data_IF_568881964513
#
_entry.id   IF_568881964513
#
_cell.length_a   1.000
_cell.length_b   1.000
_cell.length_c   1.000
_cell.angle_alpha   90.00
_cell.angle_beta   90.00
_cell.angle_gamma   90.00
#
_symmetry.space_group_name_H-M   'P 1'
#
loop_
_entity.id
_entity.type
_entity.pdbx_description
1 polymer ?
#
# COMPACT_ATOMS: atom_id res chain seq x y z
N UNK A 1 -16.53 -41.65 10.26
CA UNK A 1 -16.72 -40.43 10.48
C UNK A 1 -15.30 -39.53 10.71
N UNK A 2 -14.76 -38.78 9.33
CA UNK A 2 -13.97 -38.29 9.21
C UNK A 2 -14.13 -36.83 10.25
N UNK A 3 -13.25 -36.93 11.29
CA UNK A 3 -13.16 -34.65 11.60
C UNK A 3 -12.61 -34.34 10.97
N UNK A 4 -13.05 -33.87 9.59
CA UNK A 4 -12.45 -32.60 9.05
C UNK A 4 -12.05 -31.12 9.92
N UNK A 5 -11.34 -31.42 10.60
CA UNK A 5 -10.76 -30.38 11.12
C UNK A 5 -10.75 -29.21 10.09
N UNK A 6 -11.61 -28.16 10.19
CA UNK A 6 -11.48 -27.32 9.66
C UNK A 6 -10.23 -26.46 10.56
N UNK A 7 -9.11 -26.87 9.57
CA UNK A 7 -8.37 -25.47 9.74
C UNK A 7 -8.60 -24.39 9.15
N UNK A 8 -9.47 -23.60 9.62
CA UNK A 8 -9.70 -21.80 9.51
C UNK A 8 -8.20 -21.40 9.48
N UNK A 9 -7.88 -21.74 8.21
CA UNK A 9 -7.06 -20.80 7.39
C UNK A 9 -7.49 -19.42 7.56
N UNK A 10 -6.51 -18.55 8.85
CA UNK A 10 -6.63 -17.63 9.30
C UNK A 10 -5.96 -17.22 7.78
N UNK A 11 -7.05 -16.75 6.81
CA UNK A 11 -6.02 -16.02 5.83
C UNK A 11 -5.42 -14.76 5.99
N UNK A 12 -4.28 -14.80 5.19
CA UNK A 12 -3.43 -13.56 5.12
C UNK A 12 -4.60 -12.42 4.82
N UNK A 13 -4.70 -11.45 5.55
CA UNK A 13 -5.52 -10.17 5.00
C UNK A 13 -5.34 -9.53 3.41
N UNK A 14 -4.23 -9.73 2.66
CA UNK A 14 -4.44 -9.59 1.24
C UNK A 14 -4.82 -10.43 0.49
N UNK A 15 -5.66 -10.27 -0.29
CA UNK A 15 -5.96 -10.89 -1.55
C UNK A 15 -4.55 -11.91 -1.95
N UNK A 16 -5.15 -13.36 -2.25
CA UNK A 16 -4.33 -14.17 -2.82
C UNK A 16 -3.79 -13.57 -3.95
N UNK A 17 -4.21 -13.15 -4.92
CA UNK A 17 -3.66 -12.83 -6.45
C UNK A 17 -2.67 -11.94 -6.28
N UNK A 18 -3.04 -11.02 -5.05
CA UNK A 18 -2.30 -9.27 -5.23
C UNK A 18 -1.17 -9.83 -4.56
N UNK A 19 -1.16 -10.72 -3.24
CA UNK A 19 0.12 -10.76 -2.45
C UNK A 19 1.30 -12.03 -3.03
N UNK A 20 0.64 -13.05 -4.37
CA UNK A 20 1.77 -13.10 -5.73
C UNK A 20 1.65 -12.22 -6.16
N UNK A 21 1.38 -11.67 -6.46
CA UNK A 21 1.96 -10.71 -7.79
C UNK A 21 3.02 -9.53 -7.11
N UNK A 22 2.83 -9.09 -5.54
CA UNK A 22 3.57 -8.57 -4.68
C UNK A 22 4.92 -9.42 -4.96
N UNK A 23 4.83 -10.87 -4.53
CA UNK A 23 5.77 -11.77 -3.67
C UNK A 23 6.91 -12.53 -5.00
N UNK A 24 6.17 -12.29 -5.94
CA UNK A 24 7.19 -11.90 -7.40
C UNK A 24 8.24 -11.22 -7.90
N UNK A 25 7.92 -10.22 -7.03
CA UNK A 25 9.23 -8.69 -7.24
C UNK A 25 10.54 -9.56 -7.30
N UNK A 26 11.25 -9.73 -7.89
CA UNK A 26 12.81 -10.44 -7.50
C UNK A 26 13.58 -9.30 -6.76
N UNK A 27 13.39 -8.19 -6.67
CA UNK A 27 13.83 -6.96 -6.46
C UNK A 27 13.89 -6.87 -4.53
N UNK A 28 12.64 -7.49 -4.25
CA UNK A 28 12.35 -7.59 -2.83
C UNK A 28 13.03 -8.34 -1.97
N UNK A 29 13.52 -7.54 -0.73
CA UNK A 29 14.33 -8.90 0.48
C UNK A 29 13.20 -9.50 1.39
N UNK A 30 12.49 -8.81 1.96
CA UNK A 30 11.53 -8.75 2.83
C UNK A 30 9.97 -8.06 2.30
N UNK A 31 9.44 -8.75 2.68
CA UNK A 31 7.66 -7.59 2.79
C UNK A 31 7.12 -8.14 4.07
N UNK A 32 6.70 -6.67 4.85
CA UNK A 32 5.81 -6.82 5.88
C UNK A 32 4.71 -6.26 5.68
N UNK A 33 3.53 -6.64 6.10
CA UNK A 33 2.44 -6.32 6.63
C UNK A 33 2.53 -5.62 8.00
N UNK A 34 1.66 -4.10 7.87
CA UNK A 34 1.38 -3.57 9.26
C UNK A 34 -0.07 -3.05 9.40
N UNK A 35 -0.33 -2.36 10.55
CA UNK A 35 -1.57 -1.58 10.34
C UNK A 35 -2.90 -2.69 10.97
N UNK A 36 -4.01 -2.54 10.60
CA UNK A 36 -4.89 -2.86 10.66
C UNK A 36 -4.98 -4.62 10.60
N UNK A 37 -4.58 -4.81 9.41
CA UNK A 37 -4.55 -6.08 8.31
C UNK A 37 -3.57 -7.09 9.46
N UNK A 38 -2.97 -6.45 10.05
CA UNK A 38 -1.66 -7.31 10.50
C UNK A 38 -1.88 -7.85 11.86
N UNK A 39 -2.58 -7.03 12.41
CA UNK A 39 -3.51 -7.66 14.00
C UNK A 39 -5.03 -8.10 13.54
N UNK A 40 -5.06 -8.46 12.50
CA UNK A 40 -6.75 -8.81 12.36
C UNK A 40 -8.02 -7.99 12.88
N UNK A 41 -7.65 -6.54 12.86
CA UNK A 41 -8.59 -6.08 13.19
C UNK A 41 -9.08 -4.90 11.93
N UNK A 42 -8.80 -5.54 10.86
CA UNK A 42 -9.78 -5.21 9.70
C UNK A 42 -11.39 -4.95 9.19
N UNK A 43 -11.35 -4.03 8.64
CA UNK A 43 -12.69 -4.29 8.21
C UNK A 43 -12.97 -3.86 6.44
N UNK A 44 -13.95 -3.30 5.84
CA UNK A 44 -14.01 -2.85 4.63
C UNK A 44 -13.68 -1.79 4.37
N UNK A 45 -13.23 -0.86 5.25
CA UNK A 45 -12.95 0.37 5.18
C UNK A 45 -10.86 0.36 5.91
N UNK A 46 -10.38 -1.30 5.62
CA UNK A 46 -9.10 -0.88 5.60
C UNK A 46 -8.54 -1.31 4.68
N UNK A 47 -7.48 -0.10 4.45
CA UNK A 47 -6.35 -0.34 3.84
C UNK A 47 -5.17 -1.51 3.44
N UNK A 48 -4.18 -1.29 2.83
CA UNK A 48 -3.23 -2.79 2.69
C UNK A 48 -1.79 -2.46 3.13
N UNK A 49 -1.50 -2.17 4.19
CA UNK A 49 -0.13 -1.60 4.27
C UNK A 49 0.70 -2.21 4.18
N UNK A 50 2.11 -2.29 3.55
CA UNK A 50 2.91 -2.76 3.22
C UNK A 50 4.35 -2.11 3.49
N UNK A 51 4.94 -2.48 4.05
CA UNK A 51 6.58 -2.36 3.74
C UNK A 51 7.92 -3.52 2.88
N UNK A 52 8.13 -2.79 1.86
CA UNK A 52 9.33 -4.08 1.18
C UNK A 52 10.26 -3.43 1.32
N UNK A 53 11.10 -4.54 2.27
CA UNK A 53 12.65 -4.07 2.04
C UNK A 53 13.09 -4.15 1.30
N UNK A 54 13.82 -4.01 -0.26
CA UNK A 54 14.95 -3.45 -1.07
C UNK A 54 16.17 -2.63 -1.11
N UNK A 55 17.01 -3.19 -1.85
CA UNK A 55 18.21 -2.39 -1.89
C UNK A 55 18.13 -1.56 -3.34
N UNK A 56 16.85 -1.83 -4.16
CA UNK A 56 16.68 -0.55 -5.05
C UNK A 56 15.26 -0.17 -5.18
N UNK A 57 15.01 0.83 -4.21
CA UNK A 57 13.60 1.12 -3.88
C UNK A 57 12.88 1.38 -5.35
N UNK A 58 13.15 2.21 -6.47
CA UNK A 58 12.73 2.67 -7.53
C UNK A 58 12.76 1.39 -8.45
N UNK A 59 12.90 0.07 -8.26
CA UNK A 59 13.10 -0.57 -9.56
C UNK A 59 12.48 -1.57 -8.92
N UNK A 60 12.28 -1.77 -7.51
CA UNK A 60 11.28 -2.57 -6.55
C UNK A 60 9.68 -1.96 -7.06
N UNK A 61 9.55 -0.56 -6.74
CA UNK A 61 8.23 0.07 -7.16
C UNK A 61 8.03 0.21 -8.51
N UNK A 62 9.02 0.37 -9.74
CA UNK A 62 8.99 0.31 -11.16
C UNK A 62 8.37 -1.10 -11.46
N UNK A 63 8.62 -2.04 -11.09
CA UNK A 63 8.29 -3.88 -11.26
C UNK A 63 7.00 -3.87 -10.86
N UNK A 64 6.72 -3.41 -9.65
CA UNK A 64 5.33 -3.58 -8.75
C UNK A 64 4.18 -2.71 -9.87
N UNK A 65 4.94 -1.51 -9.73
CA UNK A 65 3.52 -1.11 -10.74
C UNK A 65 3.65 -1.44 -12.17
N UNK A 66 4.13 -2.31 -12.69
CA UNK A 66 3.94 -2.80 -13.63
C UNK A 66 3.17 -4.24 -13.80
N UNK A 67 3.47 -4.77 -12.45
CA UNK A 67 2.66 -6.23 -12.02
C UNK A 67 1.67 -5.79 -11.87
N UNK A 68 1.66 -4.74 -11.32
CA UNK A 68 -0.83 -4.44 -10.89
C UNK A 68 -1.03 -4.03 -12.18
N UNK A 69 -0.25 -2.76 -12.46
CA UNK A 69 -1.26 -2.59 -13.85
C UNK A 69 -1.50 -3.48 -14.41
N UNK A 70 -0.57 -4.40 -15.15
CA UNK A 70 -0.62 -5.41 -16.16
C UNK A 70 -1.49 -6.91 -15.30
N UNK A 71 -1.56 -6.96 -14.23
CA UNK A 71 -2.81 -8.25 -13.56
C UNK A 71 -3.85 -7.26 -12.89
N UNK A 72 -4.15 -6.41 -12.65
CA UNK A 72 -5.31 -5.30 -12.13
C UNK A 72 -6.21 -4.57 -12.70
N UNK A 73 -5.10 -3.95 -13.56
CA UNK A 73 -5.09 -2.58 -13.60
C UNK A 73 -5.05 -1.37 -12.41
N UNK A 74 -4.17 -0.42 -13.02
CA UNK A 74 -4.36 0.55 -11.57
C UNK A 74 -5.03 1.90 -12.32
N UNK A 75 -6.02 2.21 -11.56
CA UNK A 75 -6.88 3.22 -11.27
C UNK A 75 -6.33 4.49 -11.41
N UNK A 76 -5.46 4.33 -10.36
CA UNK A 76 -4.69 5.97 -9.79
C UNK A 76 -3.23 5.29 -9.01
N UNK A 77 -2.11 6.31 -9.19
CA UNK A 77 -1.33 5.63 -8.02
C UNK A 77 -0.85 7.33 -7.69
N UNK A 78 -0.74 7.23 -6.35
CA UNK A 78 -0.45 8.44 -5.70
C UNK A 78 1.14 8.50 -4.49
N UNK A 79 1.66 9.06 -4.89
CA UNK A 79 2.68 9.66 -4.50
C UNK A 79 3.12 10.22 -3.11
N UNK A 80 3.32 8.95 -2.00
CA UNK A 80 3.30 9.36 -0.34
C UNK A 80 4.79 9.97 -0.57
N UNK A 81 5.92 9.12 -0.23
CA UNK A 81 7.36 9.62 -0.70
C UNK A 81 7.98 9.57 -1.88
N UNK A 82 8.88 9.98 -2.39
CA UNK A 82 10.03 9.54 -3.15
C UNK A 82 11.17 10.37 -2.91
N UNK A 83 12.26 9.88 -2.06
CA UNK A 83 13.67 10.17 -1.98
C UNK A 83 14.53 9.23 -2.57
N UNK A 84 15.83 9.51 -1.75
CA UNK A 84 17.05 8.62 -2.08
C UNK A 84 17.21 6.90 -1.28
N UNK A 85 15.99 7.11 -0.48
CA UNK A 85 15.92 6.01 0.09
C UNK A 85 14.70 5.03 0.42
N UNK A 86 13.50 5.99 0.37
CA UNK A 86 12.72 5.14 -0.19
C UNK A 86 11.96 5.54 -1.38
N UNK A 87 10.89 4.89 -1.62
CA UNK A 87 9.80 5.25 -2.92
C UNK A 87 8.43 4.78 -1.93
N UNK A 88 7.34 5.50 -1.56
CA UNK A 88 6.47 5.16 -1.30
C UNK A 88 5.29 5.58 -1.70
N UNK A 89 4.31 4.18 -2.44
CA UNK A 89 3.30 4.68 -3.20
C UNK A 89 1.28 4.02 -2.51
N UNK A 90 0.60 4.92 -2.62
CA UNK A 90 -0.62 3.86 -2.63
C UNK A 90 -1.09 3.94 -3.93
N UNK A 91 -1.57 2.30 -4.31
CA UNK A 91 -2.10 2.05 -5.17
C UNK A 91 -4.11 1.37 -5.64
N UNK A 92 -4.53 2.43 -6.17
CA UNK A 92 -5.75 1.78 -6.69
C UNK A 92 -6.05 0.98 -7.69
N UNK A 93 -6.47 -0.35 -7.50
CA UNK A 93 -6.38 -1.11 -8.67
C UNK A 93 -8.46 -1.56 -8.85
N UNK A 94 -8.07 -1.50 -10.11
CA UNK A 94 -9.41 -1.91 -10.60
C UNK A 94 -10.56 -3.10 -10.05
N UNK A 95 -11.51 -3.22 -9.83
CA UNK A 95 -12.07 -4.31 -9.49
C UNK A 95 -12.03 -4.18 -8.03
N UNK A 96 -11.26 -4.03 -7.30
CA UNK A 96 -11.43 -3.61 -5.69
C UNK A 96 -11.86 -1.93 -5.38
N UNK A 97 -12.33 -2.42 -3.73
CA UNK A 97 -12.76 -1.66 -2.94
C UNK A 97 -11.68 -0.20 -2.99
N UNK A 98 -11.61 1.57 -3.33
CA UNK A 98 -11.25 2.11 -3.17
C UNK A 98 -10.74 2.37 -1.99
N UNK A 99 -11.34 1.66 -0.95
CA UNK A 99 -10.63 1.93 0.87
C UNK A 99 -9.78 1.29 0.77
N UNK A 100 -9.89 -0.40 -0.02
CA UNK A 100 -8.60 -1.14 0.02
C UNK A 100 -7.43 -1.15 -0.92
N UNK A 101 -7.15 0.25 -0.98
CA UNK A 101 -5.85 0.90 -1.50
C UNK A 101 -4.95 0.44 -0.64
N UNK A 102 -4.04 -0.01 -1.97
CA UNK A 102 -2.62 -0.46 -1.22
C UNK A 102 -1.63 0.38 -1.18
N UNK A 103 -1.44 0.96 0.34
CA UNK A 103 -0.06 1.71 1.00
C UNK A 103 1.01 0.90 0.78
N UNK A 104 2.09 1.10 -0.19
CA UNK A 104 3.89 0.31 -0.06
C UNK A 104 4.87 1.14 0.19
N UNK A 105 5.67 1.10 0.90
CA UNK A 105 7.17 1.66 1.02
C UNK A 105 8.16 0.64 0.56
N UNK A 106 8.82 1.15 -0.49
CA UNK A 106 9.69 0.30 -1.01
C UNK A 106 11.13 0.87 0.03
N UNK A 107 11.97 0.40 0.20
CA UNK A 107 12.88 0.90 1.45
C UNK A 107 14.58 0.37 1.58
N UNK A 108 15.40 1.28 1.76
CA UNK A 108 16.68 0.61 2.07
C UNK A 108 16.37 0.08 3.54
N UNK A 109 17.21 -1.14 3.31
CA UNK A 109 17.79 -1.74 4.56
C UNK A 109 18.20 -1.43 5.82
N UNK A 110 19.21 -0.80 5.85
CA UNK A 110 19.88 0.40 6.71
C UNK A 110 19.35 1.38 7.25
N UNK A 111 18.26 1.47 6.60
CA UNK A 111 17.58 3.38 6.75
C UNK A 111 16.05 2.20 6.98
N UNK A 112 15.47 1.17 7.24
CA UNK A 112 14.19 0.95 7.56
C UNK A 112 13.90 0.69 9.28
N UNK A 113 12.82 1.32 9.75
CA UNK A 113 12.52 1.78 11.12
C UNK A 113 10.81 1.21 10.49
N UNK A 114 11.01 -0.80 10.76
CA UNK A 114 9.30 -1.30 10.63
C UNK A 114 8.83 -0.56 11.70
N UNK A 115 6.98 -0.14 11.71
CA UNK A 115 5.63 0.33 12.04
C UNK A 115 5.53 -0.60 13.24
N UNK A 116 4.95 -0.33 14.16
CA UNK A 116 4.24 -0.94 15.28
C UNK A 116 3.57 -2.31 14.70
N UNK A 117 3.45 -3.07 14.83
CA UNK A 117 2.85 -4.68 15.10
C UNK A 117 3.18 -5.06 13.13
N UNK A 118 4.62 -4.98 12.29
CA UNK A 118 4.42 -5.19 11.57
C UNK A 118 5.10 -6.45 11.62
N UNK A 119 4.43 -7.51 10.69
CA UNK A 119 4.57 -9.03 10.25
C UNK A 119 5.18 -9.33 9.05
N UNK A 120 6.10 -10.19 9.43
CA UNK A 120 6.94 -10.63 7.99
C UNK A 120 6.09 -11.73 7.31
N UNK A 121 6.07 -11.38 6.14
CA UNK A 121 4.89 -12.44 4.84
C UNK A 121 5.64 -13.18 3.79
N UNK A 122 6.74 -12.40 3.51
CA UNK A 122 7.56 -12.75 2.33
C UNK A 122 8.80 -12.43 2.61
N UNK A 123 9.78 -13.64 2.44
CA UNK A 123 11.41 -13.04 2.50
C UNK A 123 12.21 -14.06 1.46
N UNK A 124 12.97 -13.18 0.71
CA UNK A 124 13.88 -13.86 -0.17
C UNK A 124 15.53 -13.70 -0.14
N UNK A 125 15.74 -14.60 0.06
CA UNK A 125 17.23 -14.65 0.24
C UNK A 125 18.26 -14.56 -1.10
N UNK A 126 17.38 -14.21 -1.87
CA UNK A 126 18.28 -14.49 -3.12
C UNK A 126 17.51 -12.98 -4.40
N UNK A 127 17.74 -11.87 -3.81
CA UNK A 127 17.53 -10.63 -4.85
C UNK A 127 18.70 -10.52 -5.89
N UNK A 128 17.73 -10.50 -6.99
CA UNK A 128 18.40 -10.10 -8.43
C UNK A 128 19.29 -8.22 -8.26
N UNK A 129 20.08 -8.60 -8.77
CA UNK A 129 20.85 -7.17 -9.50
C UNK A 129 19.99 -6.87 -10.37
N UNK A 130 19.74 -5.51 -10.39
CA UNK A 130 19.05 -4.71 -11.91
C UNK A 130 20.24 -4.59 -12.61
N UNK A 131 20.13 -4.79 -13.91
CA UNK A 131 20.70 -4.80 -15.40
C UNK A 131 20.59 -3.36 -15.63
N UNK A 132 21.39 -2.23 -14.93
CA UNK A 132 22.05 -0.94 -15.09
C UNK A 132 20.68 -0.08 -14.43
N UNK A 133 21.06 1.16 -14.07
CA UNK A 133 19.71 2.04 -13.40
C UNK A 133 18.89 1.89 -14.40
N UNK A 134 17.95 1.45 -14.65
CA UNK A 134 16.22 1.86 -15.54
C UNK A 134 15.32 1.18 -14.69
N UNK A 135 14.84 1.86 -13.70
CA UNK A 135 13.74 2.28 -12.87
C UNK A 135 13.19 3.81 -13.26
N UNK A 136 11.92 3.24 -14.31
CA UNK A 136 11.43 4.38 -14.42
C UNK A 136 10.54 4.77 -13.21
N UNK A 137 11.12 6.05 -12.81
CA UNK A 137 10.52 6.82 -12.01
C UNK A 137 8.95 7.41 -12.18
N UNK A 138 7.91 6.87 -11.39
CA UNK A 138 6.86 7.06 -11.86
C UNK A 138 6.28 8.49 -10.98
N UNK A 139 5.95 9.02 -11.49
CA UNK A 139 4.83 10.60 -10.45
C UNK A 139 3.72 11.57 -11.06
N UNK A 140 2.76 10.82 -10.43
CA UNK A 140 1.92 11.90 -11.13
C UNK A 140 1.61 13.23 -11.38
N UNK A 141 0.49 14.26 -12.03
CA UNK A 141 0.90 15.40 -12.30
C UNK A 141 0.41 16.19 -10.74
N UNK A 142 1.23 17.59 -10.40
CA UNK A 142 0.60 18.47 -9.49
C UNK A 142 -1.00 18.24 -9.53
N UNK A 143 -1.35 18.56 -10.90
CA UNK A 143 -3.13 18.61 -10.67
C UNK A 143 -3.78 17.00 -10.22
N UNK A 144 -2.98 16.05 -11.15
CA UNK A 144 -3.49 14.15 -10.40
C UNK A 144 -3.27 14.17 -9.05
N UNK A 145 -2.19 14.72 -8.55
CA UNK A 145 -1.94 14.59 -6.77
C UNK A 145 -2.90 15.37 -6.09
N UNK A 146 -3.09 16.75 -6.51
CA UNK A 146 -4.26 17.36 -6.00
C UNK A 146 -5.63 16.89 -5.90
N UNK A 147 -6.01 16.00 -6.73
CA UNK A 147 -7.20 15.52 -7.15
C UNK A 147 -7.14 14.03 -5.93
N UNK A 148 -6.06 13.32 -5.76
CA UNK A 148 -5.75 12.08 -5.63
C UNK A 148 -5.89 12.62 -3.66
N UNK A 149 -5.27 13.51 -3.22
CA UNK A 149 -5.36 14.04 -2.15
C UNK A 149 -6.90 14.33 -1.74
N UNK A 150 -7.65 14.43 -2.49
CA UNK A 150 -8.98 14.78 -2.05
C UNK A 150 -9.54 13.55 -2.22
N UNK A 151 -9.35 12.65 -2.43
CA UNK A 151 -10.17 11.16 -2.73
C UNK A 151 -10.15 11.13 -1.72
N UNK A 152 -8.14 10.73 -1.40
CA UNK A 152 -8.19 10.32 -0.22
C UNK A 152 -8.51 10.85 1.28
N UNK A 153 -8.38 12.24 1.64
CA UNK A 153 -9.52 12.47 2.71
C UNK A 153 -11.15 12.21 2.74
N UNK A 154 -11.36 12.28 1.48
CA UNK A 154 -12.85 11.93 1.52
C UNK A 154 -13.03 10.66 2.09
N UNK A 155 -12.05 9.64 1.42
CA UNK A 155 -12.37 8.23 1.88
C UNK A 155 -12.15 7.75 3.05
N UNK A 156 -11.43 8.68 4.06
CA UNK A 156 -10.86 8.86 5.48
C UNK A 156 -12.12 9.45 5.99
N UNK A 157 -12.94 10.33 5.76
CA UNK A 157 -14.17 10.88 6.03
C UNK A 157 -15.20 9.63 6.39
N UNK A 158 -15.54 9.14 5.08
CA UNK A 158 -16.55 8.22 4.81
C UNK A 158 -16.05 7.42 6.04
N UNK A 159 -15.03 6.66 5.72
CA UNK A 159 -14.72 5.60 6.77
C UNK A 159 -14.55 5.77 8.48
N UNK A 160 -14.65 6.96 8.67
CA UNK A 160 -14.57 7.81 10.47
C UNK A 160 -16.12 7.73 10.61
N UNK A 161 -16.83 8.43 9.68
CA UNK A 161 -18.31 8.05 9.69
C UNK A 161 -18.97 6.97 9.91
N UNK A 162 -18.48 6.18 8.74
CA UNK A 162 -19.49 4.52 9.76
C UNK A 162 -18.64 3.90 10.73
N UNK A 163 -17.70 4.20 10.94
CA UNK A 163 -16.91 3.78 12.40
C UNK A 163 -17.27 5.08 13.74
N UNK A 164 -18.52 5.53 13.65
CA UNK A 164 -18.75 6.18 14.54
C UNK A 164 -18.02 7.48 15.40
N UNK A 165 -16.74 7.71 14.49
CA UNK A 165 -15.45 8.11 14.80
C UNK A 165 -15.80 9.77 14.88
N UNK A 166 -16.42 10.19 15.45
CA UNK A 166 -17.15 11.73 14.70
C UNK A 166 -16.32 12.54 15.07
N UNK A 167 -15.45 12.53 15.94
CA UNK A 167 -14.21 13.45 15.87
C UNK A 167 -13.35 13.49 14.74
N UNK A 168 -12.69 12.27 14.38
CA UNK A 168 -12.02 11.91 13.35
C UNK A 168 -12.64 12.43 12.02
N UNK A 169 -13.61 12.11 11.91
CA UNK A 169 -14.81 12.68 10.82
C UNK A 169 -14.62 14.54 10.48
N UNK A 170 -15.05 14.86 11.74
CA UNK A 170 -14.91 16.60 11.72
C UNK A 170 -13.69 16.87 11.54
N UNK A 171 -12.19 16.25 11.91
CA UNK A 171 -11.14 16.89 11.29
C UNK A 171 -10.80 16.70 9.62
N UNK A 172 -11.43 15.33 9.25
CA UNK A 172 -10.99 15.44 7.87
C UNK A 172 -12.11 16.32 7.53
N UNK A 173 -13.25 16.74 7.55
CA UNK A 173 -14.29 17.87 7.32
C UNK A 173 -13.57 19.16 7.17
N UNK A 174 -13.03 19.48 8.44
CA UNK A 174 -12.45 20.60 8.78
C UNK A 174 -11.42 20.74 7.56
N UNK A 175 -10.44 20.28 7.66
CA UNK A 175 -9.43 20.52 6.53
C UNK A 175 -9.27 20.49 4.96
N UNK A 176 -10.28 19.95 4.36
CA UNK A 176 -10.65 20.14 3.25
C UNK A 176 -11.95 21.38 3.07
N UNK A 177 -12.21 21.80 4.35
CA UNK A 177 -12.72 23.12 4.02
C UNK A 177 -11.19 24.45 3.81
N UNK A 178 -10.65 24.07 4.66
CA UNK A 178 -9.22 25.02 5.18
C UNK A 178 -8.68 24.96 3.92
N UNK A 179 -8.54 23.81 2.77
CA UNK A 179 -7.61 23.39 1.71
C UNK A 179 -8.42 24.28 1.05
N UNK A 180 -9.70 24.09 0.57
CA UNK A 180 -10.43 25.18 -0.52
C UNK A 180 -10.92 26.05 -0.82
N UNK A 181 -10.70 26.53 1.33
CA UNK A 181 -10.31 28.26 1.29
C UNK A 181 -9.26 28.62 0.79
N UNK A 182 -7.80 28.46 0.80
CA UNK A 182 -6.48 28.85 0.76
C UNK A 182 -6.49 28.64 -1.16
N UNK A 183 -7.31 28.13 -2.08
CA UNK A 183 -6.97 28.16 -2.85
C UNK A 183 -7.71 28.99 -4.16
#
# INVERSE_FOLDING_TARGET
MILVLLYQMHTVTIPPDLLAALNHNPYINELYVFGSRAVFDDDQFSDINLTAITNYPEVAEDYTHKTLDNQFSIIATYTIAQNNHEVARSFFLSGMSLFHKIDIGFLLPDKTKLFPNSTLIFQNNHTDQPAKESGKIWTESDEQHNYLDVLMGSLRYVKYQYRQEHWSAYKCYRGFIEQLAQS
#
